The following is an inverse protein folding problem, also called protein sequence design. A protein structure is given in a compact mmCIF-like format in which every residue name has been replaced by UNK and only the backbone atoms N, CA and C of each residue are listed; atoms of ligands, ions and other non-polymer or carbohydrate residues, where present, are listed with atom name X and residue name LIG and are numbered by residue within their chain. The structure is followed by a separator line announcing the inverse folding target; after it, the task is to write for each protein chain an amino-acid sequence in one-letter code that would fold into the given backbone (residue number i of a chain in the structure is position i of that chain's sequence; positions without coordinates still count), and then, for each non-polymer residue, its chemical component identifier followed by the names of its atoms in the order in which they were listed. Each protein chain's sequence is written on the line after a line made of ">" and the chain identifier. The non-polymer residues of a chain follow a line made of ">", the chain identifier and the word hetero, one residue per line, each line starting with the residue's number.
data_IF_476276773931
#
_entry.id   IF_476276773931
#
_cell.length_a   1.000
_cell.length_b   1.000
_cell.length_c   1.000
_cell.angle_alpha   90.00
_cell.angle_beta   90.00
_cell.angle_gamma   90.00
#
_symmetry.space_group_name_H-M   'P 1'
#
loop_
_entity.id
_entity.type
_entity.pdbx_description
1 polymer ?
#
# COMPACT_ATOMS: atom_id res chain seq x y z
N UNK A 1 34.62 17.05 -33.26
CA UNK A 1 32.88 17.22 -32.85
C UNK A 1 32.26 17.65 -33.78
N UNK A 2 31.32 16.76 -33.60
CA UNK A 2 30.25 16.32 -35.46
C UNK A 2 30.78 15.05 -35.86
N UNK A 3 30.09 14.32 -36.45
CA UNK A 3 29.47 13.09 -37.41
C UNK A 3 30.48 11.94 -37.25
N UNK A 4 29.60 10.90 -37.17
CA UNK A 4 28.63 9.95 -37.47
C UNK A 4 28.64 8.66 -37.59
N UNK A 5 28.09 7.85 -36.76
CA UNK A 5 27.56 6.20 -37.22
C UNK A 5 28.77 5.58 -37.93
N UNK A 6 28.99 4.37 -37.85
CA UNK A 6 28.73 3.24 -38.07
C UNK A 6 28.35 2.32 -37.50
N UNK A 7 27.14 1.61 -37.96
CA UNK A 7 26.15 0.30 -37.41
C UNK A 7 26.68 -0.74 -38.42
N UNK A 8 26.64 -1.98 -37.56
CA UNK A 8 26.81 -3.20 -39.28
C UNK A 8 25.50 -4.12 -38.25
N UNK A 9 24.21 -3.97 -38.61
CA UNK A 9 23.97 -5.19 -39.80
C UNK A 9 23.81 -6.71 -38.83
N UNK A 10 22.90 -7.30 -38.22
CA UNK A 10 22.08 -7.80 -39.31
C UNK A 10 20.37 -8.47 -38.46
N UNK A 11 19.23 -8.93 -39.10
CA UNK A 11 19.19 -9.29 -40.34
C UNK A 11 17.74 -8.95 -40.69
N UNK A 12 17.36 -8.73 -41.99
CA UNK A 12 16.18 -8.43 -42.73
C UNK A 12 15.23 -9.73 -42.71
N UNK A 13 14.27 -9.68 -41.59
CA UNK A 13 13.13 -11.10 -42.54
C UNK A 13 12.06 -9.85 -42.70
N UNK A 14 11.54 -10.31 -44.34
CA UNK A 14 10.61 -9.55 -45.30
C UNK A 14 9.31 -10.36 -44.73
N UNK A 15 8.24 -10.29 -44.28
CA UNK A 15 7.16 -10.55 -44.75
C UNK A 15 6.29 -9.70 -45.28
N UNK A 16 6.02 -10.29 -46.78
CA UNK A 16 4.75 -9.31 -47.49
C UNK A 16 3.32 -9.22 -47.25
N UNK A 17 2.57 -8.96 -47.38
CA UNK A 17 0.94 -9.24 -46.96
C UNK A 17 0.24 -7.87 -47.26
N UNK A 18 -0.34 -6.80 -47.66
CA UNK A 18 -0.66 -6.01 -48.10
C UNK A 18 -2.35 -6.21 -47.45
N UNK A 19 -2.59 -5.07 -46.93
CA UNK A 19 -3.61 -4.40 -46.48
C UNK A 19 -4.08 -3.19 -45.90
N UNK A 20 -4.72 -2.34 -46.56
CA UNK A 20 -4.97 -0.61 -46.24
C UNK A 20 -5.92 -0.82 -44.81
N UNK A 21 -5.23 -0.19 -43.84
CA UNK A 21 -6.50 0.22 -42.49
C UNK A 21 -5.55 0.90 -41.43
N UNK A 22 -5.96 2.42 -40.70
CA UNK A 22 -5.53 2.77 -39.78
C UNK A 22 -4.88 2.22 -39.08
N UNK A 23 -4.14 2.62 -38.46
CA UNK A 23 -2.92 2.63 -37.17
C UNK A 23 -4.56 2.62 -35.63
N UNK A 24 -4.48 0.98 -35.50
CA UNK A 24 -5.34 0.88 -34.18
C UNK A 24 -4.27 2.10 -32.68
N UNK A 25 -4.86 3.17 -32.23
CA UNK A 25 -4.10 3.32 -30.99
C UNK A 25 -3.47 3.43 -30.56
N UNK A 26 -2.27 3.71 -30.21
CA UNK A 26 -1.10 3.11 -29.29
C UNK A 26 -2.19 2.80 -28.08
N UNK A 27 -1.84 1.21 -27.83
CA UNK A 27 -2.48 0.63 -26.30
C UNK A 27 -1.76 1.34 -25.58
N UNK A 28 -2.35 2.46 -24.86
CA UNK A 28 -2.12 2.95 -23.51
C UNK A 28 -2.35 1.37 -22.52
N UNK A 29 -1.42 0.81 -21.98
CA UNK A 29 -1.97 -0.33 -20.91
C UNK A 29 -1.62 0.53 -19.83
N UNK A 30 -3.63 0.37 -19.65
CA UNK A 30 -4.22 1.26 -18.57
C UNK A 30 -3.97 0.20 -17.07
N UNK A 31 -3.05 0.36 -16.36
CA UNK A 31 -3.07 -0.83 -15.60
C UNK A 31 -4.48 -0.87 -14.70
N UNK A 32 -4.37 -2.31 -14.40
CA UNK A 32 -5.84 -3.27 -14.05
C UNK A 32 -6.14 -2.25 -13.11
N UNK A 33 -7.77 -1.77 -13.31
CA UNK A 33 -8.26 -1.02 -12.58
C UNK A 33 -9.38 -1.84 -11.43
N UNK A 34 -8.29 -2.69 -11.13
CA UNK A 34 -9.05 -3.73 -10.26
C UNK A 34 -9.06 -2.90 -8.57
N UNK A 35 -10.13 -2.97 -7.48
CA UNK A 35 -9.64 -2.64 -6.59
C UNK A 35 -8.42 -3.15 -5.81
N UNK A 36 -7.77 -2.91 -5.42
CA UNK A 36 -6.73 -3.83 -4.83
C UNK A 36 -7.45 -4.21 -3.50
N UNK A 37 -7.30 -5.77 -3.44
CA UNK A 37 -8.04 -6.24 -2.14
C UNK A 37 -6.55 -5.70 -0.89
N UNK A 38 -7.65 -5.26 0.10
CA UNK A 38 -6.80 -4.87 1.12
C UNK A 38 -6.07 -6.10 1.76
N UNK A 39 -4.85 -5.98 1.77
CA UNK A 39 -3.88 -7.59 2.11
C UNK A 39 -3.62 -6.91 3.16
N UNK A 40 -4.73 -7.62 4.23
CA UNK A 40 -3.95 -7.79 5.35
C UNK A 40 -3.45 -8.93 5.78
N UNK A 41 -2.31 -8.24 6.39
CA UNK A 41 -1.62 -9.76 6.90
C UNK A 41 -1.01 -9.33 8.61
N UNK A 42 -1.17 -10.87 9.43
CA UNK A 42 -0.68 -10.31 10.61
C UNK A 42 -1.86 -9.64 11.09
N UNK A 43 -2.71 -9.24 10.71
CA UNK A 43 -4.01 -8.20 11.78
C UNK A 43 -5.38 -8.46 11.50
N UNK A 44 -6.04 -8.11 12.74
CA UNK A 44 -8.11 -8.18 12.65
C UNK A 44 -8.30 -7.07 12.29
N UNK A 45 -8.95 -6.99 11.00
CA UNK A 45 -9.59 -5.48 11.10
C UNK A 45 -10.77 -5.35 11.93
N UNK A 46 -11.30 -4.41 12.38
CA UNK A 46 -12.37 -3.88 13.25
C UNK A 46 -13.30 -2.73 12.86
N UNK A 47 -14.15 -2.46 13.18
CA UNK A 47 -14.97 -1.27 13.45
C UNK A 47 -14.00 0.12 14.53
N UNK A 48 -14.85 0.91 13.84
CA UNK A 48 -14.15 1.83 14.98
C UNK A 48 -15.09 1.49 15.94
N UNK A 49 -14.55 1.84 17.27
CA UNK A 49 -15.25 1.51 18.71
C UNK A 49 -13.70 1.68 19.68
N UNK A 50 -14.76 2.06 20.94
CA UNK A 50 -13.61 1.68 22.57
C UNK A 50 -12.81 0.28 22.17
N UNK A 51 -11.40 0.59 21.54
CA UNK A 51 -10.28 -0.47 21.65
C UNK A 51 -9.02 0.04 22.27
N UNK A 52 -8.87 -0.76 23.21
CA UNK A 52 -7.33 -0.65 23.59
C UNK A 52 -6.28 -1.26 23.30
N UNK A 53 -5.16 -0.97 23.34
CA UNK A 53 -3.66 -1.87 22.99
C UNK A 53 -3.80 -2.73 24.41
N UNK A 54 -3.65 -4.45 24.28
CA UNK A 54 -3.23 -5.30 25.52
C UNK A 54 -2.20 -6.26 24.64
N UNK A 55 -1.11 -5.50 25.27
CA UNK A 55 0.37 -5.94 24.47
C UNK A 55 0.49 -7.52 25.25
N UNK A 56 0.38 -8.29 24.49
CA UNK A 56 0.07 -9.77 24.72
C UNK A 56 1.84 -9.97 25.38
N UNK A 57 2.58 -9.74 24.39
CA UNK A 57 3.94 -9.99 24.65
C UNK A 57 5.25 -8.50 23.95
N UNK A 58 6.63 -8.67 24.21
CA UNK A 58 7.65 -8.37 23.67
C UNK A 58 7.74 -8.16 22.21
N UNK A 59 7.43 -9.63 21.63
CA UNK A 59 7.79 -9.50 20.43
C UNK A 59 7.61 -8.66 19.70
N UNK A 60 8.37 -7.56 18.69
CA UNK A 60 8.57 -6.84 17.91
C UNK A 60 8.08 -7.52 16.73
N UNK A 61 6.65 -6.35 16.28
CA UNK A 61 6.47 -6.80 15.06
C UNK A 61 6.43 -5.81 13.89
N UNK A 62 6.87 -5.61 12.96
CA UNK A 62 7.29 -4.86 11.64
C UNK A 62 5.84 -4.50 10.63
N UNK A 63 5.36 -3.40 11.22
CA UNK A 63 3.98 -3.27 10.80
C UNK A 63 4.23 -2.02 9.56
N UNK A 64 3.85 -2.76 8.50
CA UNK A 64 4.01 -1.92 7.22
C UNK A 64 2.39 -1.41 6.71
N UNK A 65 2.00 -0.29 6.98
CA UNK A 65 0.99 0.05 6.22
C UNK A 65 1.12 1.35 5.33
N UNK A 66 0.32 0.14 4.05
CA UNK A 66 0.49 1.24 2.56
C UNK A 66 -0.60 1.57 2.39
N UNK A 67 -0.85 3.45 2.27
CA UNK A 67 -1.59 4.18 1.73
C UNK A 67 -2.02 3.59 -0.14
N UNK A 68 -2.54 3.60 -0.16
CA UNK A 68 -2.92 3.40 -1.87
C UNK A 68 -4.39 4.02 -2.48
N UNK A 69 -4.58 5.18 -1.48
CA UNK A 69 -5.84 6.02 -1.85
C UNK A 69 -5.48 7.01 -2.38
N UNK A 70 -6.07 8.06 -2.71
CA UNK A 70 -6.00 9.35 -3.25
C UNK A 70 -5.57 10.64 -2.12
N UNK A 71 -6.16 10.21 -0.97
CA UNK A 71 -6.23 10.85 0.00
C UNK A 71 -5.35 10.71 1.50
N UNK A 72 -4.58 11.38 2.02
CA UNK A 72 -3.81 11.71 3.03
C UNK A 72 -4.36 10.31 4.00
N UNK A 73 -3.99 9.73 5.00
CA UNK A 73 -4.75 9.52 6.46
C UNK A 73 -3.64 9.23 7.72
N UNK A 74 -4.02 9.42 8.74
CA UNK A 74 -3.45 9.16 9.76
C UNK A 74 -3.39 8.07 10.56
N UNK A 75 -2.45 7.32 10.97
CA UNK A 75 -2.30 6.22 11.71
C UNK A 75 -2.34 6.85 13.21
N UNK A 76 -3.08 6.19 14.22
CA UNK A 76 -2.75 5.90 15.43
C UNK A 76 -2.61 5.04 15.95
N UNK A 77 -1.51 4.61 16.86
CA UNK A 77 -1.44 3.62 17.99
C UNK A 77 -2.70 4.10 19.19
N UNK A 78 -3.31 3.10 19.59
CA UNK A 78 -4.36 3.40 20.57
C UNK A 78 -3.71 2.84 22.09
N UNK A 79 -2.88 3.59 23.28
CA UNK A 79 -2.64 3.07 24.37
C UNK A 79 -3.15 2.16 24.86
N UNK A 80 -2.82 1.24 26.04
CA UNK A 80 -3.62 0.50 26.87
C UNK A 80 -5.14 0.98 28.19
N UNK A 81 -4.64 2.41 28.11
CA UNK A 81 -6.44 3.06 28.37
C UNK A 81 -7.17 3.58 27.37
N UNK A 82 -6.76 2.63 25.87
CA UNK A 82 -7.55 3.38 24.35
C UNK A 82 -7.71 4.45 24.00
N UNK A 83 -6.87 5.38 24.23
CA UNK A 83 -6.56 6.56 23.78
C UNK A 83 -5.65 6.55 22.78
N UNK A 84 -6.12 7.52 22.00
CA UNK A 84 -5.20 7.54 20.48
C UNK A 84 -3.57 8.25 20.89
N UNK A 85 -2.45 7.90 20.08
CA UNK A 85 -0.90 8.29 20.58
C UNK A 85 -0.53 8.08 19.17
N UNK A 86 0.37 8.19 19.12
CA UNK A 86 1.47 8.22 17.75
C UNK A 86 1.03 9.03 16.46
N UNK A 87 0.07 9.64 16.44
CA UNK A 87 -0.35 10.11 14.88
C UNK A 87 0.82 10.39 13.94
N UNK A 88 0.85 9.44 13.13
CA UNK A 88 1.61 10.18 11.92
C UNK A 88 0.38 10.15 10.54
N UNK A 89 0.71 11.21 9.77
CA UNK A 89 0.41 11.38 8.05
C UNK A 89 1.35 9.95 7.76
N UNK A 90 0.68 9.46 6.98
CA UNK A 90 0.56 8.25 5.45
C UNK A 90 0.24 9.25 4.32
N UNK A 91 1.00 9.72 3.87
CA UNK A 91 0.54 10.92 2.28
C UNK A 91 0.01 9.82 1.46
N UNK A 92 -1.02 10.51 0.66
CA UNK A 92 -1.67 9.55 -0.59
C UNK A 92 -0.46 9.02 -1.21
N UNK A 93 -0.64 7.54 -1.94
CA UNK A 93 0.17 6.50 -2.50
C UNK A 93 1.30 6.43 -1.06
N UNK A 94 1.56 6.58 -0.27
CA UNK A 94 2.53 6.59 0.54
C UNK A 94 3.16 5.25 1.19
N UNK A 95 3.51 5.08 2.06
CA UNK A 95 4.29 3.84 2.89
C UNK A 95 4.53 4.43 4.26
N UNK A 96 4.27 3.80 5.69
CA UNK A 96 4.53 3.91 6.37
C UNK A 96 4.91 2.53 7.33
N UNK A 97 6.43 2.39 7.80
CA UNK A 97 6.63 1.51 8.66
C UNK A 97 6.79 1.60 10.16
N UNK A 98 6.29 0.63 11.37
CA UNK A 98 6.46 1.18 12.40
C UNK A 98 6.96 -0.99 13.02
N UNK A 99 7.77 -0.28 14.16
CA UNK A 99 7.58 -1.67 15.02
C UNK A 99 6.43 -1.38 16.02
N UNK A 100 5.78 -2.62 16.27
CA UNK A 100 4.66 -2.73 17.16
C UNK A 100 4.56 -3.87 17.97
N UNK A 101 3.45 -4.56 18.82
CA UNK A 101 3.62 -5.88 19.47
C UNK A 101 2.46 -6.40 19.40
N UNK A 102 2.55 -7.83 19.64
CA UNK A 102 1.14 -8.49 19.44
C UNK A 102 -0.50 -8.05 20.72
N UNK A 103 -1.26 -7.31 19.78
CA UNK A 103 -2.35 -7.11 20.67
C UNK A 103 -2.38 -6.20 20.50
N UNK A 104 -1.82 -5.38 19.94
CA UNK A 104 -1.56 -3.36 19.79
C UNK A 104 -2.73 -3.21 18.34
N UNK A 105 -3.53 -2.20 19.04
CA UNK A 105 -4.52 -1.32 18.17
C UNK A 105 -3.80 -0.20 17.87
N UNK A 106 -4.26 -0.56 16.35
CA UNK A 106 -4.12 0.56 15.42
C UNK A 106 -5.27 1.07 14.60
N UNK A 107 -5.26 2.28 14.85
CA UNK A 107 -6.48 2.98 13.71
C UNK A 107 -5.61 3.78 12.42
N UNK A 108 -6.78 3.78 11.43
CA UNK A 108 -6.73 4.44 10.54
C UNK A 108 -7.81 5.53 10.49
N UNK A 109 -6.93 6.47 10.12
CA UNK A 109 -8.14 7.65 10.25
C UNK A 109 -7.81 8.85 9.10
N UNK A 110 -9.08 9.34 8.97
CA UNK A 110 -8.95 10.25 7.53
C UNK A 110 -7.93 11.45 7.85
N UNK A 111 -7.45 12.68 6.84
CA UNK A 111 -6.71 13.58 7.48
C UNK A 111 -7.70 15.09 7.91
N UNK A 112 -8.45 14.44 8.92
CA UNK A 112 -9.43 15.32 9.52
C UNK A 112 -9.69 14.63 10.54
N UNK A 113 -9.06 13.49 10.99
CA UNK A 113 -9.21 12.33 12.18
C UNK A 113 -10.04 12.04 12.31
N UNK A 114 -11.34 12.08 11.54
CA UNK A 114 -12.55 10.49 11.39
C UNK A 114 -11.63 9.16 11.43
N UNK A 115 -12.33 8.22 12.27
CA UNK A 115 -12.01 6.88 12.47
C UNK A 115 -12.24 6.31 11.14
N UNK A 116 -11.65 5.99 10.35
CA UNK A 116 -11.96 4.78 9.03
C UNK A 116 -11.67 3.12 9.66
N UNK A 117 -11.00 3.01 10.16
CA UNK A 117 -11.34 1.48 10.69
C UNK A 117 -9.86 1.42 11.73
N UNK A 118 -10.23 0.31 12.68
CA UNK A 118 -9.49 -0.13 13.68
C UNK A 118 -8.85 -1.55 12.86
N UNK A 119 -7.66 -1.79 13.29
CA UNK A 119 -6.85 -3.17 13.02
C UNK A 119 -6.25 -3.48 14.24
N UNK A 120 -6.21 -4.75 14.80
CA UNK A 120 -5.46 -5.28 16.26
C UNK A 120 -4.41 -6.61 15.44
N UNK A 121 -3.15 -6.12 16.34
CA UNK A 121 -1.86 -7.13 15.44
C UNK A 121 -2.07 -8.29 16.42
N UNK A 122 -2.31 -9.72 15.40
CA UNK A 122 -3.01 -10.71 16.05
C UNK A 122 -2.12 -12.36 15.72
N UNK A 123 -1.07 -11.88 14.98
CA UNK A 123 -0.08 -12.64 14.87
C UNK A 123 1.02 -12.73 15.50
N UNK A 124 1.95 -13.98 15.80
CA UNK A 124 3.29 -13.99 16.82
C UNK A 124 4.23 -13.89 15.13
N UNK A 125 3.68 -13.89 13.95
CA UNK A 125 4.57 -13.43 12.82
C UNK A 125 5.42 -12.25 12.83
N UNK A 126 6.81 -11.94 12.35
CA UNK A 126 7.60 -10.84 12.56
C UNK A 126 7.21 -9.61 11.80
N UNK A 127 6.13 -9.87 10.69
CA UNK A 127 5.97 -8.88 10.33
C UNK A 127 3.89 -8.54 9.94
N UNK A 128 3.47 -7.32 9.99
CA UNK A 128 2.03 -7.46 9.57
C UNK A 128 1.77 -6.06 8.40
N UNK A 129 0.92 -6.15 7.77
CA UNK A 129 0.86 -5.52 6.60
C UNK A 129 -0.75 -4.60 6.51
N UNK A 130 -1.01 -3.46 6.49
CA UNK A 130 -2.03 -2.87 6.07
C UNK A 130 -2.26 -1.96 5.02
N UNK A 131 -3.20 -2.42 3.80
CA UNK A 131 -2.94 -2.11 2.43
C UNK A 131 -4.92 -0.89 2.49
N UNK A 132 -4.46 0.33 2.43
CA UNK A 132 -5.40 1.10 2.20
C UNK A 132 -5.76 1.70 0.81
N UNK A 133 -7.00 1.37 0.33
CA UNK A 133 -7.24 1.50 -0.78
C UNK A 133 -8.65 3.09 -0.79
#
# INVERSE_FOLDING_TARGET
>A
MNMLARAATAAVGVIAGTAFGACPASATIEPPRDPVPYLLVGVHRKLCGALSSQQIDQTEILLSVANRSRKPAILYWHNTSGGRESGRLIPANGTANYTTYRGHVWEVASGDGTCLSQYVIADDSTRSHIGLS
#
